data_IF_776245112798
#
_entry.id   IF_776245112798
#
_cell.length_a   1.000
_cell.length_b   1.000
_cell.length_c   1.000
_cell.angle_alpha   90.00
_cell.angle_beta   90.00
_cell.angle_gamma   90.00
#
_symmetry.space_group_name_H-M   'P 1'
#
loop_
_entity.id
_entity.type
_entity.pdbx_description
1 polymer ?
#
# COMPACT_ATOMS: atom_id res chain seq x y z
N UNK A 1 26.46 5.00 -45.40
CA UNK A 1 26.68 4.72 -44.23
C UNK A 1 26.21 4.19 -43.04
N UNK A 2 25.91 2.74 -43.06
CA UNK A 2 25.39 2.32 -41.75
C UNK A 2 25.60 3.06 -39.98
N UNK A 3 24.83 3.38 -39.50
CA UNK A 3 24.68 3.54 -38.10
C UNK A 3 24.64 2.13 -37.27
N UNK A 4 26.15 1.29 -37.28
CA UNK A 4 25.92 0.18 -36.84
C UNK A 4 25.75 0.57 -35.49
N UNK A 5 24.68 -0.59 -35.22
CA UNK A 5 23.87 -0.62 -33.60
C UNK A 5 24.75 -1.56 -32.87
N UNK A 6 25.84 -1.27 -32.67
CA UNK A 6 27.15 -1.68 -32.21
C UNK A 6 27.07 -1.40 -30.19
N UNK A 7 26.05 -0.91 -30.10
CA UNK A 7 25.62 -0.90 -29.00
C UNK A 7 24.48 -1.93 -28.18
N UNK A 8 23.93 -2.41 -29.01
CA UNK A 8 22.94 -2.79 -28.67
C UNK A 8 22.97 -4.39 -27.71
N UNK A 9 24.11 -4.94 -28.40
CA UNK A 9 24.53 -6.63 -28.43
C UNK A 9 25.18 -6.74 -27.17
N UNK A 10 25.51 -5.74 -26.67
CA UNK A 10 26.33 -5.53 -25.00
C UNK A 10 25.32 -5.72 -23.73
N UNK A 11 23.72 -5.20 -24.09
CA UNK A 11 22.92 -5.17 -23.00
C UNK A 11 22.05 -6.34 -23.02
N UNK A 12 22.33 -6.92 -21.75
CA UNK A 12 21.54 -7.80 -21.64
C UNK A 12 19.85 -7.79 -21.16
N UNK A 13 18.73 -8.05 -22.01
CA UNK A 13 17.45 -8.02 -21.76
C UNK A 13 17.08 -8.16 -20.38
N UNK A 14 16.58 -7.39 -19.60
CA UNK A 14 15.68 -6.89 -18.58
C UNK A 14 14.37 -7.38 -18.60
N UNK A 15 13.81 -7.16 -17.59
CA UNK A 15 12.14 -8.51 -17.19
C UNK A 15 10.95 -6.94 -18.20
N UNK A 16 11.26 -6.42 -18.75
CA UNK A 16 10.38 -5.55 -19.24
C UNK A 16 9.66 -6.19 -20.74
N UNK A 17 8.54 -6.06 -20.44
CA UNK A 17 7.40 -7.10 -21.29
C UNK A 17 7.04 -8.09 -20.47
N UNK A 18 7.84 -8.89 -19.75
CA UNK A 18 7.75 -10.18 -18.84
C UNK A 18 6.16 -10.27 -18.28
N UNK A 19 5.01 -11.27 -18.83
CA UNK A 19 4.09 -11.30 -17.78
C UNK A 19 4.73 -12.14 -16.53
N UNK A 20 4.20 -11.43 -15.34
CA UNK A 20 4.94 -11.86 -14.05
C UNK A 20 4.03 -13.14 -13.57
N UNK A 21 3.04 -13.01 -13.84
CA UNK A 21 2.10 -13.88 -13.52
C UNK A 21 2.51 -15.52 -14.52
N UNK A 22 2.44 -15.30 -15.60
CA UNK A 22 2.76 -16.29 -16.80
C UNK A 22 4.26 -17.06 -16.68
N UNK A 23 5.15 -16.55 -15.76
CA UNK A 23 6.50 -16.87 -15.84
C UNK A 23 6.65 -17.32 -14.34
N UNK A 24 5.78 -17.11 -13.05
CA UNK A 24 5.69 -17.32 -11.87
C UNK A 24 5.30 -19.07 -11.66
N UNK A 25 5.75 -19.90 -12.17
CA UNK A 25 5.01 -21.13 -11.39
C UNK A 25 4.95 -21.84 -10.17
N UNK A 26 5.95 -21.19 -9.69
CA UNK A 26 5.31 -21.41 -7.91
C UNK A 26 4.74 -21.02 -7.35
N UNK A 27 3.77 -19.83 -7.97
CA UNK A 27 3.15 -18.85 -7.59
C UNK A 27 1.57 -19.67 -7.85
N UNK A 28 1.65 -20.43 -9.25
CA UNK A 28 0.63 -20.29 -10.19
C UNK A 28 0.34 -22.52 -8.99
N UNK A 29 1.23 -22.77 -9.04
CA UNK A 29 1.44 -24.37 -8.10
C UNK A 29 0.37 -24.09 -6.56
N UNK A 30 0.64 -22.69 -5.96
CA UNK A 30 0.39 -22.04 -4.96
C UNK A 30 -0.81 -22.07 -5.18
N UNK A 31 -1.26 -21.11 -5.53
CA UNK A 31 -2.63 -20.89 -6.14
C UNK A 31 -3.70 -21.64 -6.59
N UNK A 32 -3.52 -23.07 -7.51
CA UNK A 32 -4.23 -24.26 -7.42
C UNK A 32 -4.05 -25.21 -6.10
N UNK A 33 -3.51 -24.68 -5.27
CA UNK A 33 -2.89 -25.59 -4.17
C UNK A 33 -4.26 -25.11 -3.09
N UNK A 34 -4.20 -23.62 -3.12
CA UNK A 34 -5.10 -22.72 -2.00
C UNK A 34 -6.26 -22.39 -1.97
N UNK A 35 -6.02 -22.18 -3.62
CA UNK A 35 -7.78 -21.77 -3.90
C UNK A 35 -8.70 -22.82 -4.57
N UNK A 36 -9.75 -22.50 -4.27
CA UNK A 36 -10.97 -23.13 -5.19
C UNK A 36 -10.92 -23.11 -6.17
N UNK A 37 -11.31 -23.84 -7.28
CA UNK A 37 -11.37 -24.12 -8.68
C UNK A 37 -12.33 -23.11 -9.56
N UNK A 38 -13.24 -23.05 -8.29
CA UNK A 38 -14.45 -22.14 -9.08
C UNK A 38 -14.12 -19.93 -9.43
N UNK A 39 -13.23 -19.91 -7.67
CA UNK A 39 -12.68 -18.80 -7.72
C UNK A 39 -11.72 -18.49 -8.03
N UNK A 40 -10.87 -19.67 -8.74
CA UNK A 40 -9.87 -19.32 -9.44
C UNK A 40 -10.03 -19.14 -10.78
N UNK A 41 -11.05 -19.92 -11.48
CA UNK A 41 -11.83 -19.01 -12.83
C UNK A 41 -11.70 -17.89 -13.02
N UNK A 42 -12.68 -17.03 -11.75
CA UNK A 42 -12.46 -15.79 -11.76
C UNK A 42 -11.24 -15.11 -11.54
N UNK A 43 -10.44 -15.31 -10.75
CA UNK A 43 -9.43 -14.20 -10.21
C UNK A 43 -8.30 -14.61 -11.14
N UNK A 44 -7.61 -15.75 -11.58
CA UNK A 44 -6.73 -16.48 -12.56
C UNK A 44 -6.62 -15.21 -13.69
N UNK A 45 -7.76 -15.01 -14.60
CA UNK A 45 -7.54 -14.03 -15.87
C UNK A 45 -7.21 -12.95 -14.98
N UNK A 46 -7.47 -12.22 -14.37
CA UNK A 46 -7.22 -10.43 -13.87
C UNK A 46 -5.46 -10.87 -13.14
N UNK A 47 -5.59 -11.98 -12.56
CA UNK A 47 -3.92 -12.13 -12.29
C UNK A 47 -2.73 -11.89 -13.27
N UNK A 48 -3.39 -13.11 -14.00
CA UNK A 48 -2.99 -13.00 -15.80
C UNK A 48 -2.58 -11.63 -16.14
N UNK A 49 -3.45 -10.98 -16.54
CA UNK A 49 -3.31 -9.49 -16.69
C UNK A 49 -2.52 -8.54 -15.96
N UNK A 50 -2.76 -8.22 -14.62
CA UNK A 50 -1.86 -7.70 -13.89
C UNK A 50 -0.46 -7.80 -13.79
N UNK A 51 -0.04 -9.25 -14.20
CA UNK A 51 1.03 -10.11 -14.51
C UNK A 51 1.83 -9.66 -15.56
N UNK A 52 1.07 -9.06 -16.46
CA UNK A 52 1.26 -8.77 -17.95
C UNK A 52 1.22 -6.74 -18.14
N UNK A 53 0.40 -6.26 -16.77
CA UNK A 53 0.76 -4.89 -16.61
C UNK A 53 2.08 -4.74 -15.87
N UNK A 54 2.14 -5.54 -14.72
CA UNK A 54 3.50 -5.44 -13.78
C UNK A 54 5.07 -5.66 -15.03
N UNK A 55 5.15 -6.49 -15.50
CA UNK A 55 6.29 -6.32 -16.64
C UNK A 55 6.54 -5.07 -17.67
N UNK A 56 5.06 -4.46 -17.55
CA UNK A 56 4.64 -3.37 -18.83
C UNK A 56 4.28 -2.24 -18.80
N UNK A 57 3.34 -2.04 -18.57
CA UNK A 57 2.99 -0.61 -18.45
C UNK A 57 2.97 0.11 -16.96
N UNK A 58 2.79 -0.99 -15.87
CA UNK A 58 3.03 -0.56 -15.07
C UNK A 58 4.69 -0.39 -14.45
N UNK A 59 5.47 -1.22 -14.68
CA UNK A 59 6.92 -1.10 -14.66
C UNK A 59 7.15 0.36 -15.06
N UNK A 60 6.87 0.57 -16.05
CA UNK A 60 7.09 2.39 -16.64
C UNK A 60 6.23 3.31 -16.31
N UNK A 61 5.35 3.32 -15.69
CA UNK A 61 4.49 3.99 -14.80
C UNK A 61 5.28 4.63 -13.69
N UNK A 62 5.84 3.11 -12.95
CA UNK A 62 6.59 3.29 -11.74
C UNK A 62 7.75 3.89 -12.02
N UNK A 63 8.50 3.56 -12.90
CA UNK A 63 9.63 4.77 -13.27
C UNK A 63 9.64 5.84 -13.88
N UNK A 64 8.25 6.38 -14.73
CA UNK A 64 8.13 7.70 -14.47
C UNK A 64 7.69 8.71 -12.97
N UNK A 65 6.81 7.67 -11.96
CA UNK A 65 6.46 8.55 -11.13
C UNK A 65 7.78 8.56 -10.02
N UNK A 66 8.42 7.44 -9.82
CA UNK A 66 10.09 7.43 -9.00
C UNK A 66 10.63 8.77 -9.20
N UNK A 67 10.88 9.04 -10.69
CA UNK A 67 11.71 10.61 -11.05
C UNK A 67 10.54 11.75 -11.05
N UNK A 68 9.12 11.52 -10.79
CA UNK A 68 8.56 12.86 -10.35
C UNK A 68 7.73 12.86 -9.54
N UNK A 69 8.70 12.99 -7.88
CA UNK A 69 7.95 12.73 -7.09
C UNK A 69 6.84 13.67 -6.68
N UNK A 70 5.90 13.55 -5.85
CA UNK A 70 4.82 14.28 -5.42
C UNK A 70 5.19 16.11 -4.58
N UNK A 71 4.62 16.64 -5.45
CA UNK A 71 5.12 18.11 -4.89
C UNK A 71 4.02 19.14 -4.19
N UNK A 72 4.03 19.61 -3.00
CA UNK A 72 3.51 20.02 -1.88
C UNK A 72 3.30 21.70 -2.14
N UNK A 73 2.26 22.23 -2.56
CA UNK A 73 1.44 23.03 -2.51
C UNK A 73 0.87 23.89 -1.71
N UNK A 74 1.79 24.55 -0.67
CA UNK A 74 0.96 24.93 0.92
C UNK A 74 -0.05 26.35 0.37
N UNK A 75 0.54 27.10 -0.72
CA UNK A 75 -0.69 28.04 -0.53
C UNK A 75 -0.35 28.66 -1.96
N UNK A 76 -1.48 29.40 -2.68
CA UNK A 76 -1.73 29.87 -3.83
C UNK A 76 -0.86 30.87 -4.23
N UNK A 77 -1.26 32.08 -5.09
CA UNK A 77 -0.67 33.00 -5.55
C UNK A 77 -0.75 34.33 -4.75
N UNK A 78 -2.09 33.85 -4.50
CA UNK A 78 -2.71 35.33 -3.63
C UNK A 78 -2.06 35.10 -1.94
N UNK A 79 -1.43 33.96 -1.65
CA UNK A 79 -1.05 33.65 0.17
C UNK A 79 -2.38 32.84 0.64
N UNK A 80 -3.09 32.62 0.32
CA UNK A 80 -4.35 31.30 0.68
C UNK A 80 -4.01 30.10 0.34
N UNK A 81 -4.34 29.58 1.69
CA UNK A 81 -3.91 28.37 2.35
C UNK A 81 -4.65 27.51 0.94
N UNK A 82 -3.85 26.57 0.27
CA UNK A 82 -3.68 25.46 -0.75
C UNK A 82 -3.99 24.08 -0.03
N UNK A 83 -2.47 24.00 0.38
CA UNK A 83 -2.18 22.65 1.02
C UNK A 83 -2.47 21.34 -0.19
N UNK A 84 -2.44 21.76 -1.42
CA UNK A 84 -2.45 20.17 -2.32
C UNK A 84 -1.34 19.90 -2.78
N UNK A 85 -1.16 18.38 -2.81
CA UNK A 85 0.01 17.72 -3.05
C UNK A 85 -0.65 17.51 -4.53
N UNK A 86 -0.05 18.10 -5.43
CA UNK A 86 0.60 17.32 -7.54
C UNK A 86 1.58 16.26 -7.15
N UNK A 87 0.52 14.89 -7.57
CA UNK A 87 1.08 13.97 -8.35
C UNK A 87 1.12 14.22 -9.62
N UNK A 88 2.31 13.00 -10.13
CA UNK A 88 2.53 12.74 -11.87
C UNK A 88 1.36 12.33 -11.95
N UNK A 89 0.95 12.24 -13.18
CA UNK A 89 -0.18 11.81 -14.19
C UNK A 89 -0.02 10.54 -13.69
N UNK A 90 1.22 9.63 -14.28
CA UNK A 90 1.55 8.19 -14.22
C UNK A 90 1.45 7.80 -12.53
N UNK A 91 1.41 8.83 -11.23
CA UNK A 91 1.07 7.74 -10.53
C UNK A 91 -0.43 7.72 -10.18
N UNK A 92 -1.26 8.42 -11.01
CA UNK A 92 -2.61 8.73 -10.62
C UNK A 92 -3.69 7.56 -11.62
N UNK A 93 -2.75 7.34 -12.72
CA UNK A 93 -2.94 6.00 -13.47
C UNK A 93 -2.24 4.64 -12.86
N UNK A 94 -1.83 4.61 -11.76
CA UNK A 94 -1.29 3.54 -11.04
C UNK A 94 -2.62 3.76 -10.25
N UNK A 95 -2.83 4.58 -9.58
CA UNK A 95 -4.14 4.56 -8.85
C UNK A 95 -5.26 3.91 -9.08
N UNK A 96 -5.49 4.85 -10.24
CA UNK A 96 -6.81 3.67 -11.48
C UNK A 96 -6.43 2.60 -11.48
N UNK A 97 -5.54 2.16 -11.57
CA UNK A 97 -5.18 0.38 -11.46
C UNK A 97 -5.36 -0.18 -10.60
N UNK A 98 -4.75 0.43 -9.33
CA UNK A 98 -5.34 -0.44 -8.35
C UNK A 98 -6.43 -0.45 -7.35
N UNK A 99 -7.06 0.95 -7.29
CA UNK A 99 -8.37 1.00 -6.56
C UNK A 99 -9.72 0.80 -7.48
N UNK A 100 -9.18 1.57 -9.00
CA UNK A 100 -10.16 1.17 -9.53
C UNK A 100 -10.73 0.05 -10.45
N UNK A 101 -9.49 -0.05 -11.31
CA UNK A 101 -9.63 -1.56 -11.79
C UNK A 101 -8.81 -2.55 -11.08
N UNK A 102 -8.75 -2.88 -10.39
CA UNK A 102 -8.60 -4.20 -9.63
C UNK A 102 -8.70 -4.28 -8.43
N UNK A 103 -9.37 -3.19 -7.64
CA UNK A 103 -10.33 -3.10 -6.44
C UNK A 103 -9.67 -3.99 -5.05
N UNK A 104 -8.21 -3.67 -4.94
CA UNK A 104 -7.42 -4.17 -3.76
C UNK A 104 -7.70 -3.40 -2.43
N UNK A 105 -7.77 -2.68 -2.31
CA UNK A 105 -8.34 -2.27 -1.17
C UNK A 105 -9.72 -3.04 -0.49
N UNK A 106 -10.73 -2.55 -1.61
CA UNK A 106 -11.88 -3.23 -1.32
C UNK A 106 -12.28 -4.61 -1.44
N UNK A 107 -11.67 -5.43 -2.22
CA UNK A 107 -11.67 -6.91 -2.76
C UNK A 107 -12.33 -7.60 -1.79
N UNK A 108 -11.41 -7.50 -0.20
CA UNK A 108 -11.60 -8.28 1.07
C UNK A 108 -13.19 -7.98 1.37
N UNK A 109 -13.83 -6.81 1.43
CA UNK A 109 -14.62 -6.25 2.01
C UNK A 109 -16.78 -6.08 1.66
N UNK A 110 -16.00 -6.41 -0.13
CA UNK A 110 -17.43 -6.18 -0.42
C UNK A 110 -17.48 -7.51 -1.22
N UNK A 111 -18.71 -7.70 -2.01
CA UNK A 111 -19.16 -9.16 -2.67
C UNK A 111 -19.24 -8.42 -4.16
N UNK A 112 -19.08 -8.89 -5.36
CA UNK A 112 -19.55 -8.70 -6.70
C UNK A 112 -17.55 -8.43 -7.46
N UNK A 113 -16.76 -7.97 -6.82
CA UNK A 113 -15.52 -7.96 -7.27
C UNK A 113 -15.01 -9.02 -8.37
N UNK A 114 -14.85 -8.56 -9.66
CA UNK A 114 -14.91 -9.71 -10.74
C UNK A 114 -15.62 -10.49 -10.67
N UNK A 115 -16.91 -9.99 -10.57
CA UNK A 115 -17.86 -11.08 -10.62
C UNK A 115 -18.38 -12.00 -9.57
N UNK A 116 -17.70 -12.46 -8.29
CA UNK A 116 -17.49 -12.98 -7.35
C UNK A 116 -18.50 -12.56 -6.75
N UNK A 117 -19.58 -13.61 -6.01
CA UNK A 117 -20.75 -13.58 -5.40
C UNK A 117 -20.50 -12.67 -3.86
N UNK A 118 -19.34 -13.32 -3.37
CA UNK A 118 -18.80 -12.60 -1.86
C UNK A 118 -17.59 -11.61 -2.29
N UNK A 119 -17.44 -11.60 -0.46
CA UNK A 119 -16.15 -10.94 -0.44
C UNK A 119 -14.92 -12.08 -0.81
N UNK A 120 -13.86 -11.43 -1.05
CA UNK A 120 -12.77 -12.40 -1.59
C UNK A 120 -11.80 -12.72 -0.02
N UNK A 121 -11.66 -13.87 -0.31
CA UNK A 121 -10.67 -14.01 0.72
C UNK A 121 -9.35 -13.20 0.92
N UNK A 122 -8.84 -12.93 2.07
CA UNK A 122 -7.10 -12.24 2.27
C UNK A 122 -6.12 -13.08 1.23
N UNK A 123 -6.16 -14.25 1.04
CA UNK A 123 -4.89 -14.79 0.28
C UNK A 123 -5.27 -14.06 -1.37
N UNK A 124 -6.14 -13.81 -1.84
CA UNK A 124 -6.29 -13.36 -2.84
C UNK A 124 -6.02 -11.83 -3.30
N UNK A 125 -5.95 -11.06 -2.32
CA UNK A 125 -5.62 -9.92 -2.17
C UNK A 125 -4.22 -9.73 -2.27
N UNK A 126 -3.72 -10.73 -1.23
CA UNK A 126 -2.05 -10.85 -0.99
C UNK A 126 -1.74 -11.48 -2.30
N UNK A 127 -2.49 -11.86 -3.27
CA UNK A 127 -1.40 -12.40 -4.59
C UNK A 127 -1.34 -11.61 -5.58
N UNK A 128 -2.75 -10.46 -5.20
CA UNK A 128 -2.72 -9.11 -6.54
C UNK A 128 -2.08 -8.06 -5.80
N UNK A 129 -1.47 -7.90 -4.66
CA UNK A 129 -0.36 -7.52 -4.01
C UNK A 129 0.80 -7.97 -4.18
N UNK A 130 1.71 -9.14 -4.03
CA UNK A 130 2.54 -9.54 -4.98
C UNK A 130 2.92 -9.13 -5.91
N UNK A 131 1.82 -9.51 -7.01
CA UNK A 131 2.13 -9.22 -8.54
C UNK A 131 1.97 -7.68 -8.67
N UNK A 132 1.73 -7.06 -8.13
CA UNK A 132 1.48 -5.25 -8.30
C UNK A 132 3.03 -5.07 -7.83
N UNK A 133 3.49 -5.14 -6.88
CA UNK A 133 4.47 -4.69 -6.25
C UNK A 133 5.82 -5.13 -6.89
N UNK A 134 5.78 -6.23 -7.76
CA UNK A 134 7.37 -6.43 -9.00
C UNK A 134 7.00 -4.99 -9.81
N UNK A 135 5.85 -4.60 -10.35
CA UNK A 135 6.20 -3.50 -11.02
C UNK A 135 5.99 -1.94 -10.17
N UNK A 136 5.49 -1.86 -9.10
CA UNK A 136 5.34 -0.62 -7.89
C UNK A 136 5.22 -1.13 -6.72
N UNK A 137 5.80 -0.26 -6.43
CA UNK A 137 5.99 -0.66 -4.55
C UNK A 137 5.35 0.33 -3.90
N UNK A 138 5.63 1.55 -4.28
CA UNK A 138 5.35 2.95 -3.21
C UNK A 138 3.64 2.56 -3.13
N UNK A 139 2.56 2.49 -4.05
CA UNK A 139 1.14 2.79 -3.82
C UNK A 139 0.81 1.90 -2.94
N UNK A 140 1.26 0.63 -2.98
CA UNK A 140 1.00 -0.34 -2.25
C UNK A 140 0.60 -0.24 -0.81
N UNK A 141 1.40 0.83 -0.21
CA UNK A 141 1.11 1.38 0.67
C UNK A 141 0.12 2.19 1.37
N UNK A 142 -0.69 3.18 0.57
CA UNK A 142 -2.00 3.38 0.89
C UNK A 142 -2.98 2.68 0.12
N UNK A 143 -3.03 1.74 -0.47
CA UNK A 143 -3.50 0.47 -0.75
C UNK A 143 -3.88 0.16 0.50
N UNK A 144 -2.76 -0.58 1.11
CA UNK A 144 -2.76 -1.58 2.17
C UNK A 144 -3.52 -0.51 3.62
N UNK A 145 -3.34 0.41 3.47
CA UNK A 145 -3.62 1.19 5.03
C UNK A 145 -5.13 1.62 4.62
N UNK A 146 -5.76 1.60 3.24
CA UNK A 146 -7.34 1.74 3.16
C UNK A 146 -7.63 0.52 3.37
N UNK A 147 -7.58 -0.95 3.02
CA UNK A 147 -8.06 -2.08 3.11
C UNK A 147 -7.89 -2.03 4.72
N UNK A 148 -7.23 -2.25 5.65
CA UNK A 148 -7.18 -1.99 6.56
C UNK A 148 -7.85 -0.89 7.58
N UNK A 149 -7.52 0.30 6.89
CA UNK A 149 -8.60 1.07 7.53
C UNK A 149 -10.26 0.77 8.10
N UNK A 150 -10.62 -0.07 6.68
CA UNK A 150 -11.91 -0.50 6.04
C UNK A 150 -12.10 -1.63 6.98
N UNK A 151 -11.43 -2.33 7.72
CA UNK A 151 -11.47 -3.67 8.93
C UNK A 151 -11.40 -2.62 9.94
N UNK A 152 -10.84 -1.71 10.49
CA UNK A 152 -10.79 -0.97 11.59
C UNK A 152 -12.32 -0.48 11.65
N UNK A 153 -12.93 0.38 10.58
CA UNK A 153 -13.79 1.34 10.74
C UNK A 153 -15.15 0.10 10.46
N UNK A 154 -15.45 -1.25 9.84
CA UNK A 154 -16.24 -2.36 9.77
C UNK A 154 -15.97 -2.52 11.54
N UNK A 155 -15.09 -3.03 12.06
CA UNK A 155 -15.40 -3.50 13.02
C UNK A 155 -15.36 -2.74 14.36
N UNK A 156 -15.32 -1.73 14.65
CA UNK A 156 -14.88 -0.47 15.65
C UNK A 156 -15.44 0.82 16.02
N UNK A 157 -15.69 1.52 14.18
CA UNK A 157 -16.47 2.77 14.18
C UNK A 157 -17.84 2.24 14.52
N UNK A 158 -18.66 3.60 15.40
CA UNK A 158 -19.90 3.79 15.33
C UNK A 158 -21.00 3.50 14.04
N UNK A 159 -21.95 3.28 14.06
CA UNK A 159 -22.94 3.07 12.79
C UNK A 159 -23.15 4.01 12.07
N UNK A 160 -23.08 5.07 13.33
CA UNK A 160 -22.90 6.83 12.23
C UNK A 160 -21.82 7.41 11.28
N UNK A 161 -20.76 6.33 12.15
CA UNK A 161 -19.62 6.75 11.24
C UNK A 161 -19.47 5.71 10.04
N UNK A 162 -19.62 4.55 10.54
CA UNK A 162 -19.90 3.83 9.02
C UNK A 162 -20.56 4.20 7.96
N UNK A 163 -22.02 4.37 8.24
CA UNK A 163 -22.99 5.41 7.13
C UNK A 163 -22.19 6.45 6.46
N UNK A 164 -21.54 7.13 7.21
CA UNK A 164 -21.12 8.47 6.40
C UNK A 164 -19.78 7.89 5.78
N UNK A 165 -18.74 7.07 6.30
CA UNK A 165 -17.27 7.25 5.65
C UNK A 165 -17.37 5.74 4.66
N UNK A 166 -17.98 4.89 5.25
CA UNK A 166 -17.93 3.35 4.72
C UNK A 166 -18.01 3.48 3.01
N UNK A 167 -19.37 4.45 2.55
CA UNK A 167 -19.79 4.38 1.31
C UNK A 167 -18.62 5.03 0.36
N UNK A 168 -18.16 6.39 0.72
CA UNK A 168 -16.98 6.90 -0.06
C UNK A 168 -15.73 5.64 0.21
N UNK A 169 -15.38 4.94 1.37
CA UNK A 169 -14.05 4.47 1.06
C UNK A 169 -14.19 3.58 0.26
N UNK A 170 -15.13 2.57 0.48
CA UNK A 170 -15.44 1.38 -0.11
C UNK A 170 -15.54 1.68 -2.09
N UNK A 171 -15.66 2.55 -2.47
CA UNK A 171 -15.60 3.16 -3.91
C UNK A 171 -14.52 2.65 -4.86
N UNK A 172 -14.97 2.21 -5.74
CA UNK A 172 -13.81 2.07 -6.87
C UNK A 172 -14.21 3.24 -7.73
N UNK A 173 -14.87 3.63 -8.25
CA UNK A 173 -14.78 5.38 -8.84
C UNK A 173 -14.01 6.21 -8.52
N UNK A 174 -12.51 6.73 -8.90
CA UNK A 174 -11.83 7.34 -8.34
C UNK A 174 -11.96 9.28 -7.70
N UNK A 175 -13.13 9.51 -8.92
CA UNK A 175 -13.92 11.13 -8.32
C UNK A 175 -14.70 10.90 -6.72
N UNK A 176 -15.14 9.21 -6.77
CA UNK A 176 -16.02 9.34 -5.32
C UNK A 176 -15.29 8.56 -4.15
N UNK A 177 -14.38 8.07 -4.68
CA UNK A 177 -13.40 7.40 -3.71
C UNK A 177 -12.54 7.98 -2.61
N UNK A 178 -13.19 8.09 -1.39
CA UNK A 178 -11.81 8.38 -0.27
C UNK A 178 -10.91 7.28 0.63
N UNK A 179 -9.51 7.91 0.11
CA UNK A 179 -8.70 7.49 0.01
C UNK A 179 -8.30 7.12 2.05
N UNK A 180 -7.49 6.28 2.53
CA UNK A 180 -7.22 6.53 4.07
C UNK A 180 -5.87 6.28 4.54
N UNK A 181 -5.56 7.05 5.46
CA UNK A 181 -4.22 7.18 5.59
C UNK A 181 -4.18 6.76 7.73
N UNK A 182 -2.70 6.56 7.97
CA UNK A 182 -3.13 6.17 9.15
C UNK A 182 -1.43 6.92 9.94
N UNK A 183 -1.50 7.89 11.02
CA UNK A 183 -0.76 8.41 11.41
C UNK A 183 -0.57 8.35 12.72
N UNK A 184 0.40 7.54 12.97
CA UNK A 184 1.05 6.69 14.28
C UNK A 184 2.27 7.51 15.11
N UNK A 185 2.91 7.37 14.48
CA UNK A 185 4.35 8.01 14.71
C UNK A 185 4.39 9.45 15.03
N UNK A 186 5.47 9.48 15.70
CA UNK A 186 5.65 10.79 15.95
C UNK A 186 7.34 11.08 16.45
N UNK A 187 7.73 12.22 15.89
CA UNK A 187 9.12 12.69 16.35
C UNK A 187 9.94 12.39 17.43
N UNK A 188 8.80 12.07 18.54
CA UNK A 188 9.28 11.49 20.07
C UNK A 188 8.98 9.79 20.37
N UNK A 189 8.27 9.63 19.40
CA UNK A 189 7.31 8.46 19.88
C UNK A 189 7.18 7.64 18.42
N UNK A 190 8.18 6.43 17.69
CA UNK A 190 8.37 5.76 17.34
C UNK A 190 7.89 4.16 17.60
N UNK A 191 8.80 3.44 17.92
CA UNK A 191 8.99 2.47 18.25
C UNK A 191 8.21 1.98 19.99
N UNK A 192 8.24 3.19 20.68
CA UNK A 192 7.89 3.60 21.55
C UNK A 192 6.55 4.58 21.88
N UNK A 193 5.57 3.59 21.03
CA UNK A 193 4.22 4.45 20.90
C UNK A 193 3.56 5.01 21.87
N UNK A 194 4.15 4.58 23.53
CA UNK A 194 2.96 4.85 24.20
C UNK A 194 3.43 6.59 24.88
N UNK A 195 4.45 7.10 24.10
CA UNK A 195 5.27 8.16 24.61
C UNK A 195 4.41 9.09 23.78
N UNK A 196 3.47 8.82 23.07
CA UNK A 196 2.22 9.90 22.01
C UNK A 196 2.22 11.51 22.76
N UNK A 197 2.38 12.21 22.57
CA UNK A 197 2.15 13.55 22.37
C UNK A 197 0.59 14.20 21.98
N UNK A 198 0.32 13.91 20.70
CA UNK A 198 -0.79 14.57 19.84
C UNK A 198 -1.92 14.24 21.50
N UNK A 199 -2.44 15.43 21.50
CA UNK A 199 -3.61 15.20 22.26
C UNK A 199 -4.79 15.52 21.82
N UNK A 200 -6.34 14.92 22.60
CA UNK A 200 -7.26 15.13 21.72
C UNK A 200 -8.32 15.29 23.16
N UNK A 201 -8.78 16.42 23.08
CA UNK A 201 -10.06 16.96 23.92
C UNK A 201 -11.55 17.22 23.52
N UNK A 202 -12.33 16.79 24.51
CA UNK A 202 -13.96 16.69 23.58
C UNK A 202 -14.58 17.78 23.72
N UNK A 203 -15.10 17.95 22.83
CA UNK A 203 -15.70 19.00 22.23
C UNK A 203 -17.49 18.96 22.28
N UNK A 204 -18.33 18.73 22.62
CA UNK A 204 -19.39 18.32 21.98
C UNK A 204 -19.60 16.81 21.96
N UNK A 205 -19.98 16.74 20.45
CA UNK A 205 -19.97 15.30 19.56
C UNK A 205 -19.16 14.85 19.03
N UNK A 206 -17.91 15.62 18.96
CA UNK A 206 -16.77 15.61 18.40
C UNK A 206 -15.11 16.09 19.44
N UNK A 207 -13.94 15.72 18.84
CA UNK A 207 -12.65 15.87 19.18
C UNK A 207 -11.87 16.93 18.98
N UNK A 208 -11.33 17.64 19.31
CA UNK A 208 -10.48 18.72 19.02
C UNK A 208 -8.47 18.19 19.03
N UNK A 209 -8.44 17.92 18.10
CA UNK A 209 -6.92 17.42 18.53
C UNK A 209 -5.95 18.54 17.65
N UNK A 210 -4.82 18.24 18.81
CA UNK A 210 -3.67 18.91 18.93
C UNK A 210 -2.59 18.15 18.65
N UNK A 211 -0.94 19.14 17.82
CA UNK A 211 0.07 18.39 18.20
C UNK A 211 0.52 17.94 16.58
N UNK A 212 1.80 16.97 16.54
CA UNK A 212 2.42 16.88 15.07
C UNK A 212 2.69 15.27 15.31
N UNK A 213 2.45 14.76 13.71
CA UNK A 213 2.54 13.46 13.08
C UNK A 213 3.71 13.69 12.32
N UNK A 214 4.46 12.22 12.13
CA UNK A 214 5.59 12.15 11.63
C UNK A 214 5.97 11.24 10.80
N UNK A 215 5.99 10.82 9.74
CA UNK A 215 6.24 9.67 8.15
C UNK A 215 4.57 9.59 8.18
N UNK A 216 3.68 10.81 7.97
CA UNK A 216 2.63 10.77 7.23
C UNK A 216 2.60 10.13 5.58
N UNK A 217 1.92 9.06 5.73
CA UNK A 217 2.12 8.11 4.09
C UNK A 217 0.60 8.81 3.83
N UNK A 218 0.88 8.94 2.47
CA UNK A 218 -0.65 9.56 2.12
C UNK A 218 -1.41 10.31 2.79
N UNK A 219 -0.53 11.67 2.92
CA UNK A 219 -0.73 12.64 3.48
C UNK A 219 -1.69 13.73 2.87
N UNK A 220 -2.30 13.16 1.74
CA UNK A 220 -3.59 14.19 1.22
C UNK A 220 -4.70 13.30 1.09
N UNK A 221 -4.33 12.38 2.36
CA UNK A 221 -5.65 11.41 1.85
C UNK A 221 -6.76 11.92 2.89
N UNK A 222 -8.33 11.43 2.29
CA UNK A 222 -9.27 12.13 2.37
C UNK A 222 -9.94 11.46 4.18
N UNK A 223 -9.28 10.61 4.97
CA UNK A 223 -9.27 9.66 5.95
C UNK A 223 -8.28 9.41 6.63
N UNK A 224 -8.13 10.60 7.74
CA UNK A 224 -6.73 10.09 8.60
C UNK A 224 -7.40 9.07 9.67
N UNK A 225 -6.82 8.23 9.78
CA UNK A 225 -6.77 7.11 11.59
C UNK A 225 -5.46 7.58 12.45
N UNK A 226 -5.86 8.20 13.17
CA UNK A 226 -4.56 7.87 14.11
C UNK A 226 -4.86 8.10 15.52
N UNK A 227 -3.66 7.75 16.46
CA UNK A 227 -3.84 7.53 17.79
C UNK A 227 -3.44 9.01 18.36
N UNK A 228 -4.24 9.12 19.31
CA UNK A 228 -3.83 10.57 20.46
C UNK A 228 -4.02 10.21 21.53
N UNK A 229 -3.96 10.78 22.87
CA UNK A 229 -4.07 10.86 24.49
C UNK A 229 -5.17 11.98 24.23
N UNK A 230 -5.87 11.54 25.55
CA UNK A 230 -7.36 12.30 25.80
C UNK A 230 -6.59 12.82 26.70
N UNK A 231 -7.06 13.67 27.24
CA UNK A 231 -6.98 14.61 28.58
C UNK A 231 -7.63 14.13 29.66
N UNK A 232 -6.53 14.06 30.33
CA UNK A 232 -7.03 13.09 32.37
C UNK A 232 -6.09 11.43 32.03
N UNK A 233 -6.20 11.03 30.93
CA UNK A 233 -6.09 9.58 30.47
C UNK A 233 -4.76 9.27 30.56
N UNK A 234 -4.38 8.26 31.37
CA UNK A 234 -3.06 7.64 31.82
C UNK A 234 -2.08 7.56 30.88
N UNK A 235 -0.54 7.64 31.77
CA UNK A 235 0.42 7.64 30.72
C UNK A 235 0.59 6.24 30.46
N UNK A 236 1.60 6.47 28.69
CA UNK A 236 2.43 5.22 28.60
C UNK A 236 0.85 4.56 27.47
N UNK A 237 0.83 3.60 26.56
CA UNK A 237 0.30 3.21 25.76
C UNK A 237 -1.34 2.77 26.01
N UNK A 238 -1.75 2.36 27.14
CA UNK A 238 -3.12 2.36 28.01
C UNK A 238 -3.63 3.51 27.74
N UNK A 239 -3.12 4.94 28.08
CA UNK A 239 -4.12 5.98 27.59
C UNK A 239 -4.43 6.47 26.48
N UNK A 240 -4.17 5.54 25.31
CA UNK A 240 -4.59 6.12 24.06
C UNK A 240 -5.67 5.76 23.24
N UNK A 241 -6.03 6.36 22.90
CA UNK A 241 -7.70 6.17 21.93
C UNK A 241 -7.33 6.72 20.21
N UNK A 242 -8.04 5.85 19.65
CA UNK A 242 -7.80 5.78 17.88
C UNK A 242 -8.66 6.94 17.53
N UNK A 243 -8.89 7.85 16.68
CA UNK A 243 -9.51 8.10 16.08
C UNK A 243 -9.79 8.46 14.16
N UNK A 244 -10.64 8.92 13.80
CA UNK A 244 -10.74 9.39 12.92
C UNK A 244 -10.40 10.69 12.06
N UNK A 245 -10.16 11.06 11.47
CA UNK A 245 -9.87 12.67 10.68
C UNK A 245 -10.31 12.83 9.56
N UNK A 246 -11.16 13.37 9.10
CA UNK A 246 -11.89 13.88 8.12
C UNK A 246 -10.72 14.90 7.41
N UNK A 247 -10.53 14.93 5.94
CA UNK A 247 -9.58 16.32 5.40
C UNK A 247 -10.73 17.23 4.93
N UNK A 248 -11.83 16.97 4.98
CA UNK A 248 -13.17 17.94 4.86
C UNK A 248 -13.93 17.63 5.96
N UNK A 249 -14.23 19.07 6.14
CA UNK A 249 -15.68 18.77 7.39
C UNK A 249 -16.94 18.85 6.65
N UNK A 250 -17.82 18.72 7.53
CA UNK A 250 -19.21 18.84 6.62
C UNK A 250 -19.88 19.91 6.09
N UNK A 251 -19.40 21.51 6.56
CA UNK A 251 -19.67 22.44 5.83
C UNK A 251 -18.62 22.83 4.89
N UNK A 252 -17.38 21.93 4.02
CA UNK A 252 -17.01 21.68 3.31
C UNK A 252 -15.35 22.83 3.53
N UNK A 253 -15.68 22.77 4.47
CA UNK A 253 -14.43 23.40 4.88
C UNK A 253 -12.93 22.22 5.50
N UNK A 254 -12.04 22.85 4.82
CA UNK A 254 -11.12 22.06 5.25
C UNK A 254 -10.66 21.85 6.68
N UNK A 255 -10.17 20.61 6.97
CA UNK A 255 -10.07 20.67 8.60
C UNK A 255 -8.45 21.32 9.03
N UNK A 256 -8.59 21.52 9.97
CA UNK A 256 -7.74 22.57 10.85
C UNK A 256 -6.37 21.62 11.25
N UNK A 257 -6.05 21.24 9.62
CA UNK A 257 -4.89 20.49 10.02
C UNK A 257 -3.55 20.93 8.89
N UNK A 258 -2.58 20.93 8.57
CA UNK A 258 -1.85 21.25 8.22
C UNK A 258 -0.15 20.18 7.52
N UNK A 259 0.41 20.41 6.41
CA UNK A 259 1.20 19.09 5.78
C UNK A 259 2.04 20.19 5.89
N UNK A 260 3.31 20.34 6.42
CA UNK A 260 4.42 20.81 6.95
C UNK A 260 5.09 21.18 5.83
N UNK A 261 5.55 20.00 5.42
CA UNK A 261 6.91 19.54 4.42
C UNK A 261 6.20 18.09 3.60
N UNK A 262 6.79 17.62 2.54
CA UNK A 262 7.03 16.40 1.97
C UNK A 262 8.51 15.64 2.70
N UNK A 263 8.72 14.61 2.80
CA UNK A 263 10.12 13.90 3.10
C UNK A 263 10.74 13.91 2.14
N UNK A 264 11.63 13.84 2.06
CA UNK A 264 12.96 13.65 1.13
C UNK A 264 13.48 11.91 1.44
N UNK A 265 12.98 11.19 0.56
CA UNK A 265 13.00 9.62 0.89
C UNK A 265 14.25 8.68 -0.66
N UNK A 266 14.72 7.71 0.12
CA UNK A 266 15.46 7.09 -1.18
C UNK A 266 14.60 6.01 -1.86
N UNK A 267 13.27 5.97 -1.33
CA UNK A 267 12.53 4.95 -1.60
C UNK A 267 11.23 5.35 -1.79
N UNK A 268 10.07 4.92 -2.54
CA UNK A 268 8.91 5.04 -2.55
C UNK A 268 8.42 6.77 -3.09
N UNK A 269 9.51 7.21 -4.08
CA UNK A 269 9.47 8.56 -3.76
C UNK A 269 8.38 8.94 -4.46
N UNK A 270 7.98 8.23 -5.45
CA UNK A 270 6.15 8.46 -6.35
C UNK A 270 5.28 9.06 -5.06
N UNK A 271 5.21 8.19 -3.75
CA UNK A 271 4.26 8.54 -2.90
C UNK A 271 4.55 9.52 -1.71
N UNK A 272 3.17 10.36 -1.86
CA UNK A 272 3.41 11.47 -0.45
C UNK A 272 3.56 10.87 0.50
N UNK A 273 4.93 11.24 1.29
CA UNK A 273 4.75 11.29 2.90
C UNK A 273 5.38 12.48 3.37
N UNK A 274 4.57 12.68 4.18
CA UNK A 274 4.29 14.10 4.83
C UNK A 274 4.92 14.39 6.53
N UNK A 275 5.16 15.63 7.11
CA UNK A 275 5.07 16.16 8.05
C UNK A 275 3.72 16.90 8.52
N UNK A 276 2.43 16.47 9.66
CA UNK A 276 1.82 16.70 9.45
C UNK A 276 1.28 17.53 10.97
N UNK A 277 1.03 18.94 11.22
CA UNK A 277 0.74 19.58 12.18
C UNK A 277 -1.27 19.88 12.31
N UNK A 278 -1.33 19.13 13.59
CA UNK A 278 -3.08 19.37 14.17
C UNK A 278 -2.87 20.59 14.88
N UNK A 279 -3.80 21.64 14.29
CA UNK A 279 -4.23 22.85 15.54
C UNK A 279 -5.51 22.98 15.37
N UNK A 280 -6.22 22.04 16.42
CA UNK A 280 -7.76 21.81 16.94
C UNK A 280 -8.24 20.98 15.46
N UNK A 281 -7.49 20.46 15.11
CA UNK A 281 -7.98 19.80 13.71
C UNK A 281 -9.63 18.53 14.94
N UNK A 282 -10.64 18.33 14.16
CA UNK A 282 -11.77 17.94 13.90
C UNK A 282 -11.39 16.40 14.21
N UNK A 283 -11.84 15.69 15.33
CA UNK A 283 -11.75 14.17 14.65
C UNK A 283 -12.77 13.77 15.58
N UNK A 284 -13.18 12.13 15.36
CA UNK A 284 -14.44 11.05 15.97
C UNK A 284 -14.08 10.14 16.39
N UNK A 285 -14.26 9.86 17.48
CA UNK A 285 -13.46 8.35 18.67
C UNK A 285 -14.03 7.38 17.49
N UNK A 286 -13.18 6.38 17.56
CA UNK A 286 -13.16 5.21 16.96
C UNK A 286 -13.27 4.26 18.11
N UNK A 287 -14.37 3.70 18.52
CA UNK A 287 -15.13 2.11 19.38
C UNK A 287 -14.74 2.96 20.97
N UNK A 288 -13.85 2.48 21.96
CA UNK A 288 -13.96 2.85 23.30
C UNK A 288 -12.77 3.94 23.58
N UNK A 289 -12.46 4.98 24.53
CA UNK A 289 -11.46 4.98 25.02
C UNK A 289 -10.73 4.47 25.59
N UNK A 290 -9.03 4.64 25.14
CA UNK A 290 -8.37 4.30 26.27
C UNK A 290 -8.00 2.95 25.52
N UNK A 291 -8.33 1.88 24.03
CA UNK A 291 -8.65 1.42 23.66
C UNK A 291 -7.68 1.07 22.55
N UNK A 292 -7.02 2.27 21.73
CA UNK A 292 -6.59 2.41 20.80
C UNK A 292 -5.28 1.49 20.18
N UNK A 293 -4.54 0.94 21.44
CA UNK A 293 -3.33 0.49 20.78
C UNK A 293 -4.16 -1.04 20.75
N UNK A 294 -4.95 -1.47 21.30
CA UNK A 294 -5.84 -2.70 21.18
C UNK A 294 -6.32 -2.62 20.09
N UNK A 295 -6.74 -2.00 19.40
CA UNK A 295 -7.61 -1.77 17.83
C UNK A 295 -6.69 -1.54 16.84
N UNK A 296 -5.18 -0.71 16.58
CA UNK A 296 -4.72 -0.42 15.69
C UNK A 296 -3.64 -2.13 15.71
N UNK A 297 -3.09 -2.63 17.02
CA UNK A 297 -2.53 -3.72 16.74
C UNK A 297 -3.16 -5.02 15.87
N UNK A 298 -4.74 -5.24 15.85
CA UNK A 298 -5.01 -5.54 14.92
C UNK A 298 -4.58 -5.28 13.39
N UNK A 299 -4.97 -4.23 12.47
CA UNK A 299 -4.68 -3.93 11.59
C UNK A 299 -2.84 -3.87 11.42
N UNK A 300 -1.92 -3.27 12.34
CA UNK A 300 -1.06 -3.33 12.27
C UNK A 300 -0.05 -4.59 11.83
N UNK A 301 -0.72 -6.37 12.53
CA UNK A 301 -0.37 -7.32 11.86
C UNK A 301 -1.06 -7.87 10.53
N UNK A 302 -2.48 -7.27 10.03
CA UNK A 302 -2.35 -7.38 8.94
C UNK A 302 -0.97 -6.73 7.58
N UNK A 303 -0.99 -5.26 8.23
CA UNK A 303 0.00 -4.70 7.40
C UNK A 303 2.03 -5.54 7.63
N UNK A 304 1.64 -5.83 8.39
CA UNK A 304 2.56 -6.57 8.84
C UNK A 304 3.38 -7.98 7.79
N UNK A 305 2.08 -8.76 7.58
CA UNK A 305 2.09 -9.39 6.37
C UNK A 305 1.74 -8.93 5.18
N UNK A 306 1.36 -8.15 4.98
CA UNK A 306 1.46 -7.04 3.46
C UNK A 306 3.15 -6.71 3.24
N UNK A 307 3.78 -6.66 4.16
CA UNK A 307 5.29 -6.34 4.06
C UNK A 307 5.74 -6.88 3.68
N UNK A 308 5.49 -8.50 4.45
CA UNK A 308 6.05 -9.82 4.07
C UNK A 308 5.78 -10.31 2.46
N UNK A 309 5.04 -9.92 2.22
CA UNK A 309 3.90 -9.96 0.78
C UNK A 309 5.02 -9.42 -0.24
N UNK A 310 4.98 -7.89 0.22
CA UNK A 310 5.78 -7.05 -0.47
C UNK A 310 7.51 -7.78 -0.66
N UNK A 311 8.04 -7.82 0.58
CA UNK A 311 9.41 -8.17 0.05
C UNK A 311 9.60 -9.27 -0.87
N UNK A 312 8.81 -10.78 -0.35
CA UNK A 312 8.78 -11.55 -1.47
C UNK A 312 8.30 -11.34 -2.75
N UNK A 313 7.96 -10.39 -3.11
CA UNK A 313 7.51 -9.89 -4.60
C UNK A 313 8.70 -9.27 -4.86
N UNK A 314 9.52 -8.39 -4.44
CA UNK A 314 11.02 -7.65 -4.74
C UNK A 314 11.62 -8.93 -4.71
N UNK A 315 11.88 -9.63 -3.97
CA UNK A 315 12.70 -10.99 -4.28
C UNK A 315 12.60 -11.33 -5.24
N UNK A 316 11.32 -11.60 -5.53
CA UNK A 316 11.10 -12.43 -7.11
C UNK A 316 11.53 -11.15 -8.26
N UNK A 317 10.88 -10.46 -8.11
CA UNK A 317 11.22 -9.25 -9.32
C UNK A 317 12.69 -9.12 -9.48
N UNK A 318 13.64 -9.44 -8.49
CA UNK A 318 15.12 -9.37 -8.65
C UNK A 318 15.89 -10.45 -8.94
N UNK A 319 15.16 -11.90 -8.94
CA UNK A 319 15.34 -13.10 -9.63
C UNK A 319 15.22 -12.98 -11.00
N UNK A 320 14.10 -12.85 -11.45
CA UNK A 320 13.62 -12.65 -12.61
C UNK A 320 14.93 -12.29 -13.49
N UNK A 321 14.82 -10.72 -13.27
CA UNK A 321 16.09 -9.59 -13.93
C UNK A 321 17.25 -10.62 -14.00
N UNK A 322 17.94 -11.06 -12.53
CA UNK A 322 19.17 -11.89 -12.38
C UNK A 322 18.94 -12.95 -13.64
N UNK A 323 17.79 -13.72 -13.46
CA UNK A 323 17.75 -15.14 -14.67
C UNK A 323 17.81 -14.62 -16.03
N UNK A 324 16.88 -13.62 -16.43
CA UNK A 324 17.01 -12.66 -17.83
C UNK A 324 18.66 -12.58 -18.26
N UNK A 325 19.09 -11.46 -17.29
CA UNK A 325 20.70 -10.85 -17.62
C UNK A 325 21.43 -12.51 -17.96
N UNK A 326 21.03 -13.59 -16.80
CA UNK A 326 22.51 -15.01 -16.45
C UNK A 326 21.90 -15.99 -17.82
N UNK A 327 20.88 -15.77 -18.48
CA UNK A 327 20.56 -16.46 -19.68
C UNK A 327 20.49 -16.11 -21.19
N UNK A 328 21.02 -14.55 -21.12
CA UNK A 328 20.90 -13.73 -22.64
C UNK A 328 22.60 -13.01 -22.19
N UNK A 329 23.21 -12.89 -21.03
CA UNK A 329 24.70 -12.71 -21.58
C UNK A 329 25.44 -13.64 -21.97
N UNK A 330 26.41 -13.45 -22.96
CA UNK A 330 27.63 -14.20 -23.02
C UNK A 330 29.02 -13.99 -22.68
N UNK A 331 29.93 -14.70 -21.54
CA UNK A 331 31.10 -14.22 -21.40
C UNK A 331 32.12 -15.69 -21.90
N UNK A 332 33.00 -15.91 -22.54
CA UNK A 332 34.14 -17.06 -22.44
C UNK A 332 32.74 -18.12 -23.75
N UNK A 333 32.08 -17.43 -24.56
CA UNK A 333 31.79 -18.44 -25.87
C UNK A 333 30.59 -18.93 -25.77
N UNK A 334 29.96 -18.42 -23.87
CA UNK A 334 28.60 -19.42 -23.53
C UNK A 334 28.06 -18.32 -22.61
N UNK A 335 26.46 -18.46 -22.76
CA UNK A 335 25.20 -17.81 -21.61
C UNK A 335 26.28 -18.09 -20.40
N UNK A 336 26.31 -16.90 -19.37
CA UNK A 336 26.67 -17.13 -18.14
C UNK A 336 26.35 -17.91 -17.08
N UNK A 337 24.78 -18.23 -17.59
CA UNK A 337 23.68 -18.98 -16.70
C UNK A 337 24.47 -20.66 -17.02
N UNK A 338 25.23 -21.17 -17.90
CA UNK A 338 26.46 -22.14 -17.92
C UNK A 338 27.18 -22.49 -16.88
N UNK A 339 28.12 -21.23 -16.25
CA UNK A 339 28.83 -21.50 -15.26
C UNK A 339 28.45 -21.75 -13.83
N UNK A 340 29.03 -23.12 -13.27
CA UNK A 340 28.71 -23.53 -12.34
C UNK A 340 28.21 -22.61 -10.94
N UNK A 341 29.64 -21.47 -10.92
CA UNK A 341 29.35 -20.53 -9.98
C UNK A 341 28.26 -19.46 -9.96
N UNK A 342 27.75 -19.50 -11.43
CA UNK A 342 26.78 -18.61 -11.69
C UNK A 342 25.37 -18.99 -11.28
N UNK A 343 25.59 -20.33 -11.73
CA UNK A 343 23.92 -21.29 -11.30
C UNK A 343 23.86 -21.53 -10.02
N UNK A 344 24.96 -21.53 -9.12
CA UNK A 344 25.48 -21.71 -7.61
C UNK A 344 24.56 -20.64 -6.71
N UNK A 345 24.87 -19.16 -7.48
CA UNK A 345 24.38 -17.88 -7.02
C UNK A 345 23.05 -17.47 -7.04
N UNK A 346 22.64 -18.13 -8.50
CA UNK A 346 21.50 -17.92 -8.85
C UNK A 346 19.85 -19.52 -7.50
N UNK A 347 20.51 -19.84 -7.55
CA UNK A 347 20.46 -21.07 -6.07
C UNK A 347 19.86 -20.66 -5.25
N UNK A 348 21.16 -19.50 -4.70
CA UNK A 348 20.49 -18.39 -3.69
C UNK A 348 19.63 -17.78 -3.37
N UNK A 349 19.57 -17.19 -4.26
CA UNK A 349 18.43 -16.09 -4.35
C UNK A 349 17.05 -17.15 -4.54
N UNK A 350 17.14 -18.05 -5.43
CA UNK A 350 15.85 -19.08 -6.19
C UNK A 350 15.19 -19.27 -4.53
N UNK A 351 15.98 -20.14 -3.74
CA UNK A 351 15.60 -20.97 -2.34
C UNK A 351 14.84 -19.83 -1.70
N UNK A 352 15.80 -18.55 -1.06
CA UNK A 352 14.63 -17.58 -0.10
C UNK A 352 13.26 -17.24 -0.87
N UNK A 353 13.64 -17.50 -1.93
CA UNK A 353 12.32 -16.52 -2.97
C UNK A 353 11.10 -17.22 -2.90
N UNK A 354 11.37 -18.64 -3.16
CA UNK A 354 10.67 -19.83 -3.35
C UNK A 354 9.75 -20.18 -1.43
N UNK A 355 10.96 -19.80 -0.54
CA UNK A 355 10.68 -19.99 0.93
C UNK A 355 9.69 -18.59 1.44
N UNK A 356 9.86 -17.49 0.89
CA UNK A 356 9.12 -16.37 0.97
C UNK A 356 7.50 -16.44 0.32
N UNK A 357 7.70 -16.98 -1.37
CA UNK A 357 6.38 -17.27 -1.62
C UNK A 357 5.57 -18.15 -1.06
N UNK A 358 5.69 -19.39 -0.64
CA UNK A 358 5.28 -20.50 -0.01
C UNK A 358 5.07 -19.75 1.17
N UNK A 359 5.94 -19.00 2.10
CA UNK A 359 5.20 -18.48 3.39
C UNK A 359 3.83 -17.73 3.01
N UNK A 360 4.15 -16.75 2.82
CA UNK A 360 2.57 -15.55 2.74
C UNK A 360 1.58 -16.60 1.88
N UNK A 361 1.50 -17.51 0.64
CA UNK A 361 0.12 -18.36 0.74
C UNK A 361 0.10 -19.04 1.79
N UNK A 362 1.08 -19.91 2.38
CA UNK A 362 0.44 -20.55 3.44
C UNK A 362 -0.26 -19.37 4.56
N UNK A 363 0.42 -18.81 5.16
CA UNK A 363 -0.25 -17.53 5.97
C UNK A 363 -1.85 -16.56 5.67
N UNK A 364 -1.64 -16.28 4.09
CA UNK A 364 -2.75 -15.99 3.67
C UNK A 364 -4.06 -16.77 3.74
N UNK A 365 -3.85 -18.46 3.53
CA UNK A 365 -4.61 -19.40 3.47
C UNK A 365 -5.60 -19.77 4.51
N UNK A 366 -4.56 -19.61 5.73
CA UNK A 366 -4.77 -19.98 7.30
C UNK A 366 -5.28 -18.91 8.07
N UNK A 367 -5.33 -17.52 7.53
CA UNK A 367 -6.35 -16.54 7.93
C UNK A 367 -7.46 -16.52 7.52
N UNK A 368 -7.37 -17.02 6.01
CA UNK A 368 -8.98 -17.23 5.58
C UNK A 368 -9.95 -18.12 6.61
N UNK A 369 -9.26 -19.42 6.96
CA UNK A 369 -10.01 -20.03 7.82
C UNK A 369 -10.60 -19.63 9.96
N UNK A 370 -9.66 -18.83 9.79
CA UNK A 370 -9.18 -17.86 11.02
C UNK A 370 -10.81 -17.04 11.32
N UNK A 371 -10.95 -16.64 10.40
CA UNK A 371 -12.43 -15.86 10.50
C UNK A 371 -13.57 -16.53 9.95
#
# INVERSE_FOLDING_TARGET
MSNSTKGADWVAPDCAGMNFYAVDRGLQSGIAAYLPADLRAVVEPQMDRLGALGGGRLDELSRIADRHPPVLHPRDAAGRDLETIEHHPAYREMEQLAYGEFSMHRMCHVEGVFGWPEAMPPLVRYIFQYLFVQGEFGLICPVSMADTGLTLMRNQASDELKERYLPRMLSNDMDELWRCAQFLTEQGAGSDVGNIEVMARAEGDHWLIDGDKWFCSNADAEVILLLARTEGAVAGSRGLSMFLVPRELDDGNRNHYRIVRLKDKLGTCSMASGEVTLDGAVGYLIGELNTGIKQIMKTVSLSRLSHGVRAAAMMRRCLNESLQVARNRRQFGQNIVEFPLMRRQLMKQMLPTEQALSMFLFTGHIMAQAN
#
